data_IF_845087591441
#
_entry.id   IF_845087591441
#
_cell.length_a   1.000
_cell.length_b   1.000
_cell.length_c   1.000
_cell.angle_alpha   90.00
_cell.angle_beta   90.00
_cell.angle_gamma   90.00
#
_symmetry.space_group_name_H-M   'P 1'
#
loop_
_entity.id
_entity.type
_entity.pdbx_description
1 polymer ?
#
# COMPACT_ATOMS: atom_id res chain seq x y z
N UNK A 1 11.93 11.33 -22.61
CA UNK A 1 13.36 11.42 -22.02
C UNK A 1 12.45 10.85 -20.33
N UNK A 2 13.40 9.42 -20.12
CA UNK A 2 12.45 9.05 -18.57
C UNK A 2 14.08 9.18 -18.18
N UNK A 3 13.80 9.30 -16.25
CA UNK A 3 14.65 9.74 -15.44
C UNK A 3 15.27 7.91 -15.91
N UNK A 4 16.38 8.35 -15.78
CA UNK A 4 17.05 6.49 -15.46
C UNK A 4 18.68 6.83 -14.36
N UNK A 5 18.20 6.91 -13.18
CA UNK A 5 19.43 6.80 -12.19
C UNK A 5 18.73 5.81 -11.18
N UNK A 6 17.58 5.58 -11.03
CA UNK A 6 17.13 3.75 -10.33
C UNK A 6 17.71 2.71 -11.45
N UNK A 7 17.23 3.09 -12.68
CA UNK A 7 17.64 2.10 -13.81
C UNK A 7 19.15 1.26 -13.97
N UNK A 8 20.10 2.60 -13.36
CA UNK A 8 21.51 2.49 -13.74
C UNK A 8 21.87 1.50 -12.00
N UNK A 9 21.16 1.71 -11.13
CA UNK A 9 21.69 0.92 -10.44
C UNK A 9 20.78 -0.10 -10.03
N UNK A 10 19.95 -0.33 -10.26
CA UNK A 10 19.13 -1.59 -10.60
C UNK A 10 19.94 -2.37 -11.45
N UNK A 11 20.38 -2.57 -12.47
CA UNK A 11 21.42 -3.11 -13.99
C UNK A 11 22.22 -3.60 -13.39
N UNK A 12 22.85 -2.81 -12.15
CA UNK A 12 24.30 -3.28 -11.35
C UNK A 12 23.78 -4.21 -10.23
N UNK A 13 22.56 -4.46 -9.42
CA UNK A 13 22.26 -4.38 -8.62
C UNK A 13 22.52 -6.42 -8.30
N UNK A 14 22.28 -7.08 -7.22
CA UNK A 14 22.05 -8.30 -6.94
C UNK A 14 20.42 -8.69 -7.30
N UNK A 15 19.82 -7.80 -6.91
CA UNK A 15 18.20 -7.65 -7.27
C UNK A 15 18.08 -7.89 -9.10
N UNK A 16 18.63 -7.54 -9.55
CA UNK A 16 18.72 -7.74 -10.87
C UNK A 16 19.17 -9.35 -11.74
N UNK A 17 19.79 -9.59 -10.82
CA UNK A 17 20.40 -10.81 -11.39
C UNK A 17 19.53 -12.56 -10.30
N UNK A 18 18.58 -11.72 -9.36
CA UNK A 18 18.01 -12.31 -8.62
C UNK A 18 16.17 -12.47 -9.83
N UNK A 19 16.00 -11.62 -10.03
CA UNK A 19 14.78 -11.32 -10.84
C UNK A 19 15.36 -11.74 -12.44
N UNK A 20 16.51 -11.98 -12.55
CA UNK A 20 16.92 -12.70 -14.09
C UNK A 20 17.88 -13.82 -13.97
N UNK A 21 17.56 -14.90 -13.44
CA UNK A 21 18.74 -15.58 -13.10
C UNK A 21 19.39 -15.88 -15.06
N UNK A 22 18.62 -16.11 -15.56
CA UNK A 22 19.77 -16.26 -16.60
C UNK A 22 20.18 -15.03 -17.58
N UNK A 23 21.65 -15.15 -17.39
CA UNK A 23 22.62 -13.95 -17.65
C UNK A 23 22.22 -13.14 -19.24
N UNK A 24 21.46 -12.41 -18.53
CA UNK A 24 20.94 -11.46 -19.08
C UNK A 24 21.95 -9.82 -19.20
N UNK A 25 22.16 -9.12 -20.11
CA UNK A 25 23.33 -8.20 -20.60
C UNK A 25 22.57 -7.16 -19.70
N UNK A 26 23.51 -6.29 -19.81
CA UNK A 26 23.56 -4.97 -18.48
C UNK A 26 22.39 -4.17 -19.01
N UNK A 27 22.38 -4.05 -20.59
CA UNK A 27 21.29 -3.29 -20.95
C UNK A 27 19.92 -3.57 -20.68
N UNK A 28 19.78 -4.53 -21.06
CA UNK A 28 18.69 -5.59 -20.80
C UNK A 28 17.77 -4.94 -19.12
N UNK A 29 19.12 -5.44 -18.30
CA UNK A 29 18.35 -5.27 -17.42
C UNK A 29 18.31 -3.71 -17.15
N UNK A 30 19.11 -3.00 -17.87
CA UNK A 30 18.77 -1.11 -17.46
C UNK A 30 17.39 -0.69 -18.39
N UNK A 31 16.92 -1.63 -19.61
CA UNK A 31 15.74 -0.94 -20.18
C UNK A 31 14.86 -1.78 -19.31
N UNK A 32 14.40 -3.30 -18.86
CA UNK A 32 13.54 -3.37 -17.18
C UNK A 32 13.35 -2.34 -16.62
N UNK A 33 14.45 -1.43 -16.41
CA UNK A 33 14.79 -0.92 -14.67
C UNK A 33 14.05 0.52 -15.53
N UNK A 34 13.86 1.12 -16.82
CA UNK A 34 13.25 1.77 -17.24
C UNK A 34 11.74 1.87 -17.37
N UNK A 35 11.68 1.16 -17.81
CA UNK A 35 10.12 0.22 -18.24
C UNK A 35 9.44 0.70 -16.80
N UNK A 36 9.72 -0.43 -15.46
CA UNK A 36 9.86 0.26 -14.55
C UNK A 36 9.04 1.07 -14.06
N UNK A 37 10.41 2.35 -13.95
CA UNK A 37 10.13 3.44 -13.62
C UNK A 37 9.20 3.85 -14.32
N UNK A 38 8.79 3.69 -15.34
CA UNK A 38 7.78 4.33 -16.23
C UNK A 38 6.69 4.01 -15.57
N UNK A 39 6.21 2.95 -15.10
CA UNK A 39 5.35 2.24 -14.22
C UNK A 39 5.03 3.03 -13.04
N UNK A 40 5.87 2.59 -11.87
CA UNK A 40 5.89 3.25 -10.79
C UNK A 40 7.56 3.84 -10.31
N UNK A 41 7.61 5.25 -10.37
CA UNK A 41 8.64 5.09 -9.71
C UNK A 41 9.02 4.70 -8.17
N UNK A 42 8.11 5.64 -7.47
CA UNK A 42 7.84 5.14 -5.85
C UNK A 42 8.44 3.70 -5.40
N UNK A 43 7.80 2.59 -6.54
CA UNK A 43 8.32 1.31 -5.96
C UNK A 43 9.96 1.07 -6.37
N UNK A 44 10.14 2.02 -7.49
CA UNK A 44 11.41 1.62 -7.89
C UNK A 44 12.71 2.67 -6.97
N UNK A 45 12.28 3.25 -6.78
CA UNK A 45 13.08 4.00 -5.30
C UNK A 45 13.36 3.40 -4.14
N UNK A 46 11.81 3.13 -3.72
CA UNK A 46 11.47 2.12 -2.64
C UNK A 46 12.45 0.83 -2.58
N UNK A 47 12.91 0.17 -3.95
CA UNK A 47 13.53 -1.15 -3.72
C UNK A 47 15.05 -1.07 -3.74
N UNK A 48 15.58 0.58 -4.23
CA UNK A 48 16.74 0.55 -3.54
C UNK A 48 17.50 0.78 -1.89
N UNK A 49 16.80 0.85 -1.49
CA UNK A 49 17.10 0.47 0.35
C UNK A 49 18.18 1.75 0.18
N UNK A 50 19.42 1.17 0.59
CA UNK A 50 20.84 2.17 1.06
C UNK A 50 21.13 2.86 -0.05
N UNK A 51 20.93 2.18 -1.63
CA UNK A 51 21.73 2.61 -2.52
C UNK A 51 20.99 3.98 -3.05
N UNK A 52 19.76 4.41 -2.51
CA UNK A 52 19.26 5.43 -2.51
C UNK A 52 19.91 6.71 -2.24
N UNK A 53 20.89 6.62 -1.40
CA UNK A 53 21.67 7.71 -1.00
C UNK A 53 22.76 7.96 -1.75
N UNK A 54 23.15 7.17 -3.09
CA UNK A 54 24.01 7.35 -4.23
C UNK A 54 23.67 8.46 -5.14
N UNK A 55 22.07 8.52 -4.95
CA UNK A 55 21.26 8.92 -5.76
C UNK A 55 21.60 10.90 -5.69
N UNK A 56 22.20 11.55 -5.89
CA UNK A 56 22.65 13.06 -6.22
C UNK A 56 21.00 13.94 -6.74
N UNK A 57 20.57 14.41 -5.84
CA UNK A 57 19.00 15.12 -6.11
C UNK A 57 19.17 16.78 -5.53
N UNK A 58 20.15 17.16 -4.72
CA UNK A 58 20.73 18.57 -5.36
C UNK A 58 22.54 18.45 -5.63
N UNK A 59 22.87 19.44 -5.62
CA UNK A 59 24.31 19.89 -5.66
C UNK A 59 25.03 19.84 -4.38
N UNK A 60 24.59 20.18 -3.19
CA UNK A 60 25.29 20.10 -1.97
C UNK A 60 24.95 18.94 -0.90
N UNK A 61 24.26 17.90 -1.61
CA UNK A 61 24.21 16.72 -0.96
C UNK A 61 25.48 15.95 -0.36
N UNK A 62 26.44 15.50 -1.62
CA UNK A 62 27.80 15.13 -1.13
C UNK A 62 28.44 16.10 0.22
N UNK A 63 28.28 16.95 0.20
CA UNK A 63 28.66 17.84 1.60
C UNK A 63 27.73 17.43 2.90
N UNK A 64 26.66 16.52 2.81
CA UNK A 64 26.19 16.41 4.02
C UNK A 64 26.91 15.50 4.82
N UNK A 65 26.15 14.64 5.66
CA UNK A 65 26.82 12.98 6.44
C UNK A 65 25.50 12.10 5.74
N UNK A 66 25.65 11.28 5.25
CA UNK A 66 25.22 10.06 4.45
C UNK A 66 23.76 9.85 5.73
N UNK A 67 23.92 9.96 7.08
CA UNK A 67 22.96 9.32 7.74
C UNK A 67 22.07 10.78 7.92
N UNK A 68 22.73 12.21 7.62
CA UNK A 68 20.88 12.89 7.99
C UNK A 68 20.37 12.91 6.25
N UNK A 69 21.00 12.54 5.29
CA UNK A 69 20.45 12.61 3.84
C UNK A 69 19.58 11.02 3.46
N UNK A 70 20.07 10.30 4.43
CA UNK A 70 19.12 8.65 4.33
C UNK A 70 18.06 8.86 5.08
N UNK A 71 17.90 9.83 6.08
CA UNK A 71 16.58 10.13 7.25
C UNK A 71 15.81 11.01 6.10
N UNK A 72 16.52 12.15 5.30
CA UNK A 72 15.81 12.81 5.03
C UNK A 72 14.77 12.30 3.92
N UNK A 73 15.58 11.34 3.00
CA UNK A 73 14.88 10.83 1.82
C UNK A 73 13.84 9.42 2.50
N UNK A 74 14.21 8.88 3.55
CA UNK A 74 12.88 7.99 4.00
C UNK A 74 11.79 8.71 4.23
N UNK A 75 11.97 9.94 5.30
CA UNK A 75 11.13 10.89 5.45
C UNK A 75 9.85 11.79 4.37
N UNK A 76 10.72 11.53 2.74
CA UNK A 76 10.04 12.07 1.82
C UNK A 76 9.06 10.39 1.08
N UNK A 77 9.91 9.39 1.61
CA UNK A 77 9.37 8.25 0.97
C UNK A 77 8.26 7.96 2.18
N UNK A 78 8.63 8.00 3.51
CA UNK A 78 7.06 7.73 4.11
C UNK A 78 6.01 9.05 3.56
N UNK A 79 6.17 10.56 3.68
CA UNK A 79 5.25 10.90 2.83
C UNK A 79 4.34 10.53 1.88
N UNK A 80 5.46 10.16 0.51
CA UNK A 80 4.53 9.64 -0.77
C UNK A 80 3.89 8.43 -0.53
N UNK A 81 4.49 7.64 0.02
CA UNK A 81 4.18 6.03 -0.08
C UNK A 81 2.85 6.20 1.25
N UNK A 82 2.45 7.01 1.92
CA UNK A 82 1.29 6.96 2.47
C UNK A 82 0.14 8.21 2.28
N UNK A 83 1.01 9.20 0.87
CA UNK A 83 0.27 9.88 -0.07
C UNK A 83 -0.21 9.09 -1.52
N UNK A 84 0.13 7.87 -1.48
CA UNK A 84 -0.28 7.13 -2.67
C UNK A 84 -1.06 5.95 -2.17
N UNK A 85 -0.59 5.12 -0.66
CA UNK A 85 -1.47 4.08 0.07
C UNK A 85 -0.73 2.93 -1.00
N UNK A 86 -1.47 1.79 0.17
CA UNK A 86 -0.29 0.37 -0.53
C UNK A 86 -1.70 -0.62 -0.40
N UNK A 87 -1.49 -1.19 -1.62
CA UNK A 87 -2.30 -2.02 -1.78
C UNK A 87 -1.85 -3.85 -0.83
N UNK A 88 -2.65 -4.14 0.37
CA UNK A 88 -2.07 -5.18 1.44
C UNK A 88 -2.01 -6.32 0.31
N UNK A 89 -3.00 -6.93 -0.60
CA UNK A 89 -2.61 -8.29 -1.15
C UNK A 89 -1.68 -7.70 -2.55
N UNK A 90 -1.42 -7.15 -2.92
CA UNK A 90 -0.80 -6.86 -4.03
C UNK A 90 0.88 -6.95 -3.36
N UNK A 91 0.77 -6.43 -2.14
CA UNK A 91 2.16 -6.02 -1.24
C UNK A 91 2.47 -7.77 -0.98
N UNK A 92 1.77 -8.73 -0.93
CA UNK A 92 1.99 -10.00 -0.49
C UNK A 92 2.38 -10.63 -1.21
N UNK A 93 2.00 -10.65 -2.72
CA UNK A 93 2.43 -11.19 -4.10
C UNK A 93 3.40 -10.49 -4.80
N UNK A 94 3.45 -9.54 -5.06
CA UNK A 94 4.14 -8.35 -5.00
C UNK A 94 5.52 -7.86 -4.46
N UNK A 95 6.74 -7.85 -4.78
CA UNK A 95 8.24 -7.72 -3.80
C UNK A 95 8.30 -6.05 -4.38
N UNK A 96 7.64 -5.58 -5.23
CA UNK A 96 8.26 -4.20 -5.37
C UNK A 96 7.26 -3.56 -4.52
N UNK A 97 5.84 -4.01 -4.67
CA UNK A 97 4.65 -2.92 -3.69
C UNK A 97 5.44 -3.65 -1.82
N UNK A 98 5.70 -4.67 -2.03
CA UNK A 98 6.18 -5.30 -0.84
C UNK A 98 7.50 -4.01 0.08
N UNK A 99 8.11 -3.57 -0.79
CA UNK A 99 9.44 -2.56 -0.08
C UNK A 99 8.37 -1.27 0.29
N UNK A 100 7.22 -0.99 -0.47
CA UNK A 100 6.82 0.10 0.38
C UNK A 100 6.41 -0.04 1.80
N UNK A 101 5.75 -1.16 2.09
CA UNK A 101 5.58 -1.46 3.26
C UNK A 101 5.98 -0.89 4.67
N UNK A 102 7.25 -0.68 4.69
CA UNK A 102 8.35 -0.23 5.18
C UNK A 102 8.55 0.95 5.64
N UNK A 103 7.59 1.64 4.56
CA UNK A 103 7.56 3.53 4.68
C UNK A 103 5.87 3.66 5.08
N UNK A 104 5.13 3.05 5.29
CA UNK A 104 3.55 2.92 5.68
C UNK A 104 3.91 3.78 7.40
N UNK A 105 3.26 4.69 7.67
CA UNK A 105 3.16 5.36 8.95
C UNK A 105 2.49 4.17 10.07
N UNK A 106 3.44 3.93 11.06
CA UNK A 106 3.54 3.17 12.41
C UNK A 106 4.52 1.51 11.54
N UNK A 107 4.69 1.64 10.51
CA UNK A 107 5.44 0.42 9.72
C UNK A 107 6.76 0.83 10.43
N UNK A 108 7.60 -0.38 9.61
CA UNK A 108 9.12 -0.03 10.01
C UNK A 108 9.76 -1.61 9.05
N UNK A 109 10.92 -1.58 8.64
CA UNK A 109 11.43 -2.76 8.34
C UNK A 109 11.05 -4.14 8.83
N UNK A 110 11.08 -4.05 10.47
CA UNK A 110 10.58 -5.58 10.68
C UNK A 110 9.20 -5.96 11.11
N UNK A 111 8.39 -4.37 11.24
CA UNK A 111 6.96 -4.44 11.42
C UNK A 111 6.34 -5.06 9.97
N UNK A 112 6.56 -4.08 8.82
CA UNK A 112 6.37 -4.85 7.50
C UNK A 112 7.04 -6.59 7.15
N UNK A 113 7.72 -6.61 7.92
CA UNK A 113 8.26 -8.48 6.96
C UNK A 113 7.26 -8.95 8.00
N UNK A 114 7.48 -8.79 9.13
CA UNK A 114 6.21 -9.32 10.00
C UNK A 114 4.94 -9.27 9.81
N UNK A 115 4.16 -8.43 9.29
CA UNK A 115 2.64 -8.12 8.46
C UNK A 115 2.85 -9.14 7.42
N UNK A 116 3.48 -8.79 6.32
CA UNK A 116 3.52 -10.00 5.26
C UNK A 116 3.58 -11.52 5.75
N UNK A 117 4.83 -11.59 6.59
CA UNK A 117 4.33 -13.30 7.34
C UNK A 117 3.46 -13.71 7.53
N UNK A 118 2.35 -12.66 8.60
CA UNK A 118 1.57 -13.33 9.65
C UNK A 118 0.35 -13.39 8.56
N UNK A 119 -0.14 -12.60 7.23
CA UNK A 119 -0.66 -12.99 6.13
C UNK A 119 -0.62 -14.02 5.45
N UNK A 120 0.29 -13.91 4.97
CA UNK A 120 0.72 -15.65 4.54
C UNK A 120 0.71 -16.88 5.23
N UNK A 121 0.59 -16.60 6.26
CA UNK A 121 0.30 -17.78 7.54
C UNK A 121 -1.04 -17.79 7.87
N UNK A 122 -1.93 -16.42 7.55
CA UNK A 122 -3.73 -16.83 7.66
C UNK A 122 -4.29 -16.80 6.36
N UNK A 123 -3.46 -17.41 5.42
CA UNK A 123 -4.29 -17.55 4.00
C UNK A 123 -3.64 -17.12 2.84
N UNK A 124 -2.93 -15.66 3.15
CA UNK A 124 -2.39 -14.39 1.95
C UNK A 124 -3.11 -13.76 1.45
N UNK A 125 -4.54 -13.69 1.77
CA UNK A 125 -5.39 -12.54 1.30
C UNK A 125 -6.08 -12.06 2.52
N UNK A 126 -6.20 -10.80 2.61
CA UNK A 126 -6.99 -9.89 3.61
C UNK A 126 -8.44 -9.73 2.93
N UNK A 127 -9.99 -9.74 4.04
CA UNK A 127 -10.61 -9.37 3.07
C UNK A 127 -11.22 -8.06 3.76
N UNK A 128 -10.60 -7.92 5.26
CA UNK A 128 -10.97 -6.60 5.51
C UNK A 128 -9.78 -5.83 6.11
N UNK A 129 -10.11 -4.57 6.70
CA UNK A 129 -8.60 -3.74 7.27
C UNK A 129 -8.36 -4.25 8.60
N UNK A 130 -9.79 -5.16 9.37
CA UNK A 130 -9.97 -5.24 10.88
C UNK A 130 -9.25 -6.63 11.08
N UNK A 131 -8.94 -7.76 9.82
CA UNK A 131 -8.32 -9.20 9.97
C UNK A 131 -7.09 -8.65 10.18
N UNK A 132 -6.36 -7.69 9.94
CA UNK A 132 -4.93 -7.43 10.65
C UNK A 132 -4.64 -7.04 12.03
N UNK A 133 -5.89 -6.80 12.78
CA UNK A 133 -5.73 -7.19 14.64
C UNK A 133 -5.79 -8.65 14.59
N UNK A 134 -6.30 -9.47 14.13
CA UNK A 134 -6.50 -10.89 14.30
C UNK A 134 -7.36 -10.95 15.17
N UNK A 135 -8.54 -10.25 15.10
CA UNK A 135 -10.20 -10.51 16.03
C UNK A 135 -10.68 -12.20 15.59
N UNK A 136 -10.52 -12.13 13.87
CA UNK A 136 -11.28 -13.43 13.70
C UNK A 136 -9.66 -14.42 12.54
N UNK A 137 -8.74 -14.19 12.40
CA UNK A 137 -7.54 -14.50 12.29
C UNK A 137 -6.44 -14.98 13.10
N UNK A 138 -6.19 -16.78 13.03
CA UNK A 138 -4.99 -17.31 13.78
C UNK A 138 -4.11 -16.65 14.53
N UNK A 139 -3.60 -15.78 14.08
CA UNK A 139 -2.25 -14.66 14.40
C UNK A 139 -2.83 -13.16 13.92
N UNK A 140 -2.18 -12.61 14.91
CA UNK A 140 -2.49 -10.95 14.80
C UNK A 140 -1.25 -10.45 13.86
N UNK A 141 -1.39 -9.55 12.70
CA UNK A 141 -0.24 -9.34 11.84
C UNK A 141 -0.07 -8.07 12.64
N UNK A 142 -0.52 -7.33 13.43
CA UNK A 142 -0.13 -6.03 14.17
C UNK A 142 -0.86 -5.81 15.47
N UNK A 143 -0.73 -4.92 16.21
CA UNK A 143 -1.32 -4.59 17.19
C UNK A 143 -2.71 -3.02 16.94
N UNK A 144 -3.35 -2.94 17.91
CA UNK A 144 -3.81 -1.85 17.93
C UNK A 144 -3.60 -0.25 17.85
N UNK A 145 -2.52 -0.16 18.07
CA UNK A 145 -1.65 1.26 18.49
C UNK A 145 -1.01 1.40 16.79
N UNK A 146 -0.62 0.23 16.20
CA UNK A 146 0.11 0.13 14.62
C UNK A 146 -1.26 0.12 13.74
N UNK A 147 -2.04 -0.60 14.01
CA UNK A 147 -3.05 -0.42 13.23
C UNK A 147 -3.93 1.21 13.22
N UNK A 148 -4.02 1.66 14.43
CA UNK A 148 -4.59 3.13 14.11
C UNK A 148 -4.15 4.30 13.42
N UNK A 149 -2.46 3.67 13.42
CA UNK A 149 -1.80 4.35 12.20
C UNK A 149 -1.36 4.25 10.81
N UNK A 150 -1.79 3.06 10.49
CA UNK A 150 -1.57 2.33 9.16
C UNK A 150 -3.00 2.52 8.46
N UNK A 151 -3.72 2.07 8.69
CA UNK A 151 -4.93 1.59 8.71
C UNK A 151 -5.93 2.54 7.57
N UNK A 152 -5.80 3.74 7.41
CA UNK A 152 -5.73 4.65 5.95
C UNK A 152 -5.29 4.55 4.77
N UNK A 153 -3.79 4.30 5.32
CA UNK A 153 -2.68 4.15 4.12
C UNK A 153 -2.52 2.50 3.62
N UNK A 154 -3.45 1.65 4.57
CA UNK A 154 -3.54 0.19 3.59
C UNK A 154 -5.20 0.09 3.25
N UNK A 155 -5.04 0.03 1.81
CA UNK A 155 -5.90 -0.52 1.43
C UNK A 155 -6.41 -1.89 0.37
N UNK A 156 -7.70 -2.08 0.15
CA UNK A 156 -7.90 -3.61 -0.74
C UNK A 156 -8.60 -3.14 -2.09
N UNK A 157 -7.79 -3.47 -2.85
CA UNK A 157 -8.86 -3.41 -3.94
C UNK A 157 -9.96 -4.40 -4.57
N UNK A 158 -11.14 -3.49 -4.62
CA UNK A 158 -12.42 -4.44 -4.91
C UNK A 158 -12.68 -5.23 -6.03
N UNK A 159 -11.62 -5.09 -7.09
CA UNK A 159 -11.42 -6.19 -7.77
C UNK A 159 -10.89 -7.73 -7.14
N UNK A 160 -10.28 -8.03 -6.38
CA UNK A 160 -9.76 -8.91 -5.43
C UNK A 160 -10.20 -9.42 -4.23
N UNK A 161 -11.17 -8.78 -3.96
CA UNK A 161 -12.09 -9.16 -2.78
C UNK A 161 -13.20 -9.59 -2.99
N UNK A 162 -13.82 -10.44 -1.84
CA UNK A 162 -15.38 -11.11 -2.21
C UNK A 162 -16.30 -9.89 -2.30
N UNK A 163 -17.40 -10.43 -2.78
CA UNK A 163 -18.65 -9.43 -3.40
C UNK A 163 -19.18 -8.99 -2.10
N UNK A 164 -18.92 -9.55 -0.76
CA UNK A 164 -19.54 -8.73 0.21
C UNK A 164 -18.27 -7.65 1.03
N UNK A 165 -17.23 -7.18 0.59
CA UNK A 165 -15.84 -6.64 1.14
C UNK A 165 -16.95 -4.75 1.26
N UNK A 166 -16.01 -4.11 2.08
CA UNK A 166 -16.36 -2.91 2.91
C UNK A 166 -16.30 -1.87 1.45
N UNK A 167 -16.75 -1.86 0.70
CA UNK A 167 -16.19 -0.54 -0.09
C UNK A 167 -14.87 0.80 0.54
N UNK A 168 -15.95 0.97 1.64
CA UNK A 168 -14.58 1.84 2.54
C UNK A 168 -13.10 1.39 2.56
N UNK A 169 -12.73 0.02 2.52
CA UNK A 169 -11.71 -0.22 3.17
C UNK A 169 -10.62 -0.31 1.18
N UNK A 170 -11.05 0.56 -0.02
CA UNK A 170 -10.56 0.75 -0.79
C UNK A 170 -10.60 2.35 -0.88
N UNK A 171 -10.95 3.26 -0.11
CA UNK A 171 -10.96 4.59 0.30
C UNK A 171 -9.78 5.01 1.00
N UNK A 172 -9.41 6.01 1.41
CA UNK A 172 -8.61 7.16 2.66
C UNK A 172 -9.19 6.96 3.57
N UNK A 173 -10.87 6.72 3.96
CA UNK A 173 -11.40 6.84 4.75
C UNK A 173 -10.61 6.21 5.68
N UNK A 174 -10.44 6.64 7.03
CA UNK A 174 -10.04 5.55 8.45
C UNK A 174 -11.48 4.93 9.16
N UNK A 175 -11.28 3.48 9.54
CA UNK A 175 -12.00 2.70 10.08
C UNK A 175 -12.47 3.52 10.92
N UNK A 176 -11.96 4.16 11.94
CA UNK A 176 -12.42 4.82 13.06
C UNK A 176 -13.86 5.95 12.42
N UNK A 177 -13.89 6.18 11.06
CA UNK A 177 -14.70 7.22 10.89
C UNK A 177 -16.01 6.63 9.69
N UNK A 178 -15.80 5.44 9.65
CA UNK A 178 -16.34 4.59 8.61
C UNK A 178 -18.00 4.97 9.11
N UNK A 179 -18.54 4.64 9.80
CA UNK A 179 -19.92 5.00 10.53
C UNK A 179 -20.38 6.63 9.95
N UNK A 180 -19.46 7.66 10.20
CA UNK A 180 -19.42 8.55 9.50
C UNK A 180 -19.91 8.61 8.05
N UNK A 181 -19.13 7.77 7.46
CA UNK A 181 -18.99 8.02 6.28
C UNK A 181 -20.33 7.57 5.47
N UNK A 182 -20.83 5.97 5.99
CA UNK A 182 -22.47 5.75 6.18
C UNK A 182 -23.13 6.66 6.01
N UNK A 183 -23.46 7.16 7.09
CA UNK A 183 -24.43 8.41 7.26
C UNK A 183 -24.33 9.11 6.42
N UNK A 184 -23.52 9.83 6.04
CA UNK A 184 -23.06 10.89 4.62
C UNK A 184 -23.82 9.85 3.42
N UNK A 185 -23.40 8.97 3.07
CA UNK A 185 -24.08 8.06 2.24
C UNK A 185 -25.59 8.11 1.82
N UNK A 186 -25.87 7.87 3.10
CA UNK A 186 -27.55 8.00 3.65
C UNK A 186 -28.33 9.40 3.36
N UNK A 187 -27.83 10.21 4.16
CA UNK A 187 -27.86 11.28 3.52
C UNK A 187 -27.92 12.14 2.04
N UNK A 188 -27.35 11.44 1.57
CA UNK A 188 -27.06 11.99 0.32
C UNK A 188 -28.19 11.21 -1.21
N UNK A 189 -28.42 10.15 -0.08
CA UNK A 189 -29.60 9.02 -1.08
C UNK A 189 -30.85 9.24 -0.44
N UNK A 190 -30.97 10.80 0.53
CA UNK A 190 -32.21 10.56 1.02
C UNK A 190 -33.03 9.90 2.03
N UNK A 191 -32.33 8.90 2.33
CA UNK A 191 -33.31 7.30 3.08
C UNK A 191 -33.67 7.99 4.74
N UNK A 192 -34.82 7.39 4.85
CA UNK A 192 -34.75 7.81 6.32
C UNK A 192 -34.27 5.96 6.93
N UNK A 193 -34.55 6.23 8.22
CA UNK A 193 -34.17 5.31 9.32
C UNK A 193 -34.71 3.50 9.27
N UNK A 194 -35.67 3.74 8.25
CA UNK A 194 -36.46 1.83 8.42
C UNK A 194 -35.38 1.68 6.96
N UNK A 195 -35.40 2.65 5.70
CA UNK A 195 -34.53 2.08 5.03
C UNK A 195 -33.09 1.86 5.27
N UNK A 196 -32.72 2.70 6.06
CA UNK A 196 -31.39 2.27 6.08
C UNK A 196 -30.78 1.16 6.63
N UNK A 197 -31.80 0.76 7.82
CA UNK A 197 -32.21 -0.79 8.83
C UNK A 197 -32.44 -1.38 7.98
N UNK A 198 -33.32 -1.51 7.28
CA UNK A 198 -33.67 -2.57 6.07
C UNK A 198 -32.50 -2.96 5.41
N UNK A 199 -31.78 -2.19 4.49
CA UNK A 199 -30.87 -2.22 3.92
C UNK A 199 -29.39 -2.80 4.67
N UNK A 200 -29.07 -2.69 5.76
CA UNK A 200 -27.62 -2.87 6.11
C UNK A 200 -28.47 -4.20 7.04
N UNK A 201 -28.93 -4.74 7.69
CA UNK A 201 -29.91 -6.21 8.24
C UNK A 201 -29.92 -7.10 6.96
N UNK A 202 -29.97 -6.76 5.37
CA UNK A 202 -29.98 -7.86 4.10
C UNK A 202 -28.67 -7.49 4.17
N UNK A 203 -27.77 -6.32 3.83
CA UNK A 203 -26.45 -6.75 3.02
C UNK A 203 -25.25 -6.33 3.91
N UNK A 204 -25.61 -5.63 4.81
CA UNK A 204 -24.73 -5.45 5.74
C UNK A 204 -23.95 -4.46 5.86
N UNK A 205 -22.75 -3.85 6.76
CA UNK A 205 -23.06 -2.17 6.92
C UNK A 205 -22.35 -1.42 5.88
N UNK A 206 -21.83 -2.12 4.75
CA UNK A 206 -21.32 -1.51 3.44
C UNK A 206 -22.58 -1.52 2.38
N UNK A 207 -23.39 -1.75 2.69
CA UNK A 207 -25.12 -1.58 1.66
C UNK A 207 -25.28 -0.64 1.30
N UNK A 208 -24.98 0.50 2.23
CA UNK A 208 -25.47 1.89 2.05
C UNK A 208 -24.64 2.80 1.12
N UNK A 209 -23.50 2.43 1.30
CA UNK A 209 -22.24 2.80 0.20
C UNK A 209 -22.25 2.28 -1.18
N UNK A 210 -22.46 1.10 -1.00
CA UNK A 210 -22.60 0.27 -2.45
C UNK A 210 -24.12 0.93 -3.63
N UNK A 211 -24.73 1.40 -2.80
CA UNK A 211 -26.34 1.53 -2.98
C UNK A 211 -25.83 2.86 -3.70
N UNK A 212 -24.94 3.70 -3.12
CA UNK A 212 -25.07 4.97 -3.76
C UNK A 212 -23.59 4.43 -5.08
N UNK A 213 -22.98 3.79 -4.64
CA UNK A 213 -21.60 3.80 -5.71
C UNK A 213 -22.41 3.29 -6.71
N UNK A 214 -23.42 2.67 -6.96
CA UNK A 214 -24.85 1.72 -7.91
C UNK A 214 -24.92 3.03 -8.53
N UNK A 215 -25.84 4.11 -7.99
CA UNK A 215 -27.05 5.12 -8.28
C UNK A 215 -26.00 6.14 -9.18
N UNK A 216 -24.59 6.39 -9.01
CA UNK A 216 -23.61 7.08 -9.60
C UNK A 216 -23.54 6.46 -10.97
N UNK A 217 -23.49 5.20 -11.44
CA UNK A 217 -23.06 4.22 -12.38
C UNK A 217 -24.38 4.53 -13.35
N UNK A 218 -25.49 5.05 -13.29
CA UNK A 218 -26.86 4.95 -14.00
C UNK A 218 -26.86 6.24 -14.99
#
# INVERSE_FOLDING_TARGET
MVNDETAQLYANSERATVDFPIKQSWLTCYCCGIARYLQNPLKEYAALGKDLVSIQFTPGQRYLAEDIVAKQLESALVDMVNLCGVDINEAVSDTATQNLLQYVCGLGPRKASHLVKIVNMNGGIVNNRVELLGVEAQYPAMGVKVWNNCASFLYLDWENVETDADPLDNTRVHPEDYDIARKMAADALELDEEDIKAETDESGPGAIVRKLLKDDLQ
#
